data_IF_369041674721
#
_entry.id   IF_369041674721
#
_cell.length_a   1.000
_cell.length_b   1.000
_cell.length_c   1.000
_cell.angle_alpha   90.00
_cell.angle_beta   90.00
_cell.angle_gamma   90.00
#
_symmetry.space_group_name_H-M   'P 1'
#
loop_
_entity.id
_entity.type
_entity.pdbx_description
1 polymer ?
#
# COMPACT_ATOMS: atom_id res chain seq x y z
N UNK A 1 -9.30 -11.86 27.38
CA UNK A 1 -9.16 -10.56 27.27
C UNK A 1 -9.47 -9.54 26.30
N UNK A 2 -9.46 -8.08 26.59
CA UNK A 2 -10.03 -7.41 25.99
C UNK A 2 -9.78 -7.54 24.14
N UNK A 3 -11.11 -7.37 23.86
CA UNK A 3 -10.54 -7.08 22.20
C UNK A 3 -9.79 -5.80 21.33
N UNK A 4 -8.63 -5.88 20.90
CA UNK A 4 -7.97 -4.67 20.65
C UNK A 4 -8.83 -4.24 19.44
N UNK A 5 -9.24 -3.00 19.53
CA UNK A 5 -9.68 -2.10 18.65
C UNK A 5 -8.90 -2.00 17.55
N UNK A 6 -9.89 -1.89 16.75
CA UNK A 6 -9.20 -0.79 14.58
C UNK A 6 -8.48 0.14 14.99
N UNK A 7 -7.59 0.30 14.28
CA UNK A 7 -6.89 1.99 14.92
C UNK A 7 -6.64 2.42 12.89
N UNK A 8 -6.52 3.78 13.33
CA UNK A 8 -6.07 4.60 11.82
C UNK A 8 -4.66 5.58 12.29
N UNK A 9 -3.57 5.06 12.20
CA UNK A 9 -2.56 6.09 12.84
C UNK A 9 -2.27 7.02 11.64
N UNK A 10 -2.41 8.59 11.79
CA UNK A 10 -1.33 9.54 10.78
C UNK A 10 -0.16 9.90 11.20
N UNK A 11 0.75 9.02 10.17
CA UNK A 11 2.55 9.45 10.53
C UNK A 11 2.83 8.22 9.29
N UNK A 12 4.26 8.67 9.39
CA UNK A 12 4.70 7.84 8.47
C UNK A 12 5.11 6.46 8.37
N UNK A 13 5.19 5.38 7.63
CA UNK A 13 4.91 4.38 7.30
C UNK A 13 6.10 3.55 8.10
N UNK A 14 7.25 3.92 7.75
CA UNK A 14 7.98 3.06 8.42
C UNK A 14 8.35 3.17 10.28
N UNK A 15 8.30 4.61 10.86
CA UNK A 15 7.95 5.29 11.99
C UNK A 15 6.67 4.74 12.88
N UNK A 16 5.70 4.37 12.08
CA UNK A 16 4.39 3.50 12.63
C UNK A 16 4.83 2.22 12.88
N UNK A 17 5.35 1.51 11.64
CA UNK A 17 5.57 0.11 11.54
C UNK A 17 6.71 0.09 12.57
N UNK A 18 7.51 0.68 12.82
CA UNK A 18 8.84 0.48 13.79
C UNK A 18 8.26 0.21 15.55
N UNK A 19 6.97 0.74 15.48
CA UNK A 19 6.34 1.14 16.88
C UNK A 19 5.43 -0.16 17.26
N UNK A 20 4.80 -0.96 16.24
CA UNK A 20 4.43 -1.98 16.37
C UNK A 20 4.58 -3.17 16.80
N UNK A 21 4.06 -4.07 17.60
CA UNK A 21 4.84 -5.27 18.35
C UNK A 21 4.73 -6.56 17.21
N UNK A 22 5.77 -7.11 17.04
CA UNK A 22 5.90 -8.04 16.18
C UNK A 22 5.48 -9.37 16.19
N UNK A 23 4.52 -9.56 14.89
CA UNK A 23 4.07 -10.63 14.88
C UNK A 23 2.19 -10.37 15.56
N UNK A 24 2.09 -9.44 15.13
CA UNK A 24 0.58 -8.87 16.22
C UNK A 24 -0.67 -8.71 15.01
N UNK A 25 -0.33 -8.56 14.08
CA UNK A 25 -1.38 -8.25 12.77
C UNK A 25 -1.36 -9.96 12.16
N UNK A 26 -2.55 -10.23 11.68
CA UNK A 26 -2.78 -11.69 10.76
C UNK A 26 -2.66 -11.63 8.96
N UNK A 27 -2.74 -10.04 8.65
CA UNK A 27 -2.66 -10.31 7.35
C UNK A 27 -2.16 -8.56 6.99
N UNK A 28 -1.27 -8.59 5.70
CA UNK A 28 -1.37 -7.12 5.34
C UNK A 28 -1.83 -6.46 3.54
N UNK A 29 -2.58 -6.07 3.27
CA UNK A 29 -3.35 -5.98 2.45
C UNK A 29 -2.71 -4.36 2.03
N UNK A 30 -2.22 -4.22 0.73
CA UNK A 30 -1.94 -2.60 0.68
C UNK A 30 -1.56 -2.34 -0.55
N UNK A 31 -1.57 -0.93 -0.92
CA UNK A 31 -1.15 -0.55 -2.17
C UNK A 31 0.10 0.35 -2.19
N UNK A 32 1.40 0.08 -1.67
CA UNK A 32 2.72 1.00 -1.37
C UNK A 32 2.97 1.89 -2.78
N UNK A 33 3.34 3.13 -2.63
CA UNK A 33 4.07 4.26 -3.90
C UNK A 33 4.69 3.34 -4.80
N UNK A 34 4.29 3.70 -6.30
CA UNK A 34 4.79 3.18 -7.12
C UNK A 34 5.88 3.88 -8.15
N UNK A 35 6.50 4.95 -7.37
CA UNK A 35 7.88 5.73 -8.27
C UNK A 35 7.40 5.84 -9.39
N UNK A 36 5.87 6.71 -9.36
CA UNK A 36 5.52 6.96 -11.09
C UNK A 36 5.44 8.69 -10.84
N UNK A 37 5.92 9.13 -10.23
CA UNK A 37 5.83 10.82 -10.22
C UNK A 37 6.93 11.63 -11.41
N UNK A 38 6.79 12.20 -12.10
CA UNK A 38 8.00 12.78 -13.50
C UNK A 38 7.75 13.88 -13.01
N UNK A 39 8.87 14.66 -13.29
CA UNK A 39 9.55 15.98 -13.08
C UNK A 39 8.74 17.05 -13.67
N UNK A 40 8.38 16.84 -14.43
CA UNK A 40 7.16 17.88 -16.00
C UNK A 40 6.13 16.75 -16.17
N UNK A 41 4.98 17.95 -15.98
CA UNK A 41 3.74 17.17 -16.65
C UNK A 41 3.57 17.82 -17.62
N UNK A 42 2.65 16.79 -18.62
CA UNK A 42 2.23 17.16 -19.82
C UNK A 42 1.49 18.04 -20.06
N UNK A 43 2.10 19.02 -20.42
CA UNK A 43 0.67 20.48 -20.54
C UNK A 43 0.52 20.39 -21.62
N UNK A 44 -1.07 19.71 -22.35
CA UNK A 44 -1.72 19.69 -23.38
C UNK A 44 -3.18 20.56 -23.07
N UNK A 45 -3.30 21.95 -24.18
CA UNK A 45 -4.44 22.38 -23.89
C UNK A 45 -5.69 22.24 -24.08
N UNK A 46 -5.85 20.76 -23.94
CA UNK A 46 -7.34 20.20 -24.52
C UNK A 46 -7.95 18.74 -23.35
N UNK A 47 -7.33 18.75 -22.17
CA UNK A 47 -7.76 18.47 -21.11
C UNK A 47 -7.09 18.43 -20.14
N UNK A 48 -7.88 18.34 -18.75
CA UNK A 48 -7.84 18.67 -17.51
C UNK A 48 -6.86 17.25 -17.18
N UNK A 49 -5.83 16.96 -17.42
CA UNK A 49 -5.20 15.92 -16.95
C UNK A 49 -4.95 15.95 -16.04
N UNK A 50 -5.52 15.57 -14.39
CA UNK A 50 -4.00 15.11 -13.25
C UNK A 50 -3.44 14.49 -13.83
N UNK A 51 -2.20 14.49 -13.94
CA UNK A 51 -0.92 14.06 -13.65
C UNK A 51 -0.58 13.64 -12.46
N UNK A 52 -0.49 12.46 -11.86
CA UNK A 52 0.12 12.24 -10.65
C UNK A 52 1.36 13.33 -10.30
N UNK A 53 1.37 13.80 -9.48
CA UNK A 53 2.64 14.64 -9.12
C UNK A 53 3.00 14.91 -7.72
N UNK A 54 2.68 13.40 -7.34
CA UNK A 54 2.54 13.46 -5.60
C UNK A 54 4.20 13.34 -5.23
N UNK A 55 4.58 14.13 -4.80
CA UNK A 55 5.63 14.59 -3.91
C UNK A 55 6.56 13.17 -3.56
N UNK A 56 5.95 12.26 -2.99
CA UNK A 56 6.26 11.33 -2.05
C UNK A 56 6.32 10.23 -2.57
N UNK A 57 6.60 10.07 -3.95
CA UNK A 57 6.24 9.02 -5.18
C UNK A 57 7.53 9.21 -6.08
N UNK A 58 8.27 9.67 -5.58
CA UNK A 58 9.81 10.20 -6.14
C UNK A 58 10.91 9.42 -5.61
N UNK A 59 11.66 8.93 -6.23
CA UNK A 59 12.79 8.08 -6.05
C UNK A 59 13.66 7.64 -7.16
N UNK A 60 15.19 7.38 -7.09
CA UNK A 60 16.20 6.78 -7.35
C UNK A 60 15.69 5.30 -7.65
N UNK A 61 16.36 5.00 -8.59
CA UNK A 61 16.19 3.58 -8.33
C UNK A 61 16.22 2.82 -7.60
N UNK A 62 17.59 3.14 -6.96
CA UNK A 62 18.37 2.40 -5.69
C UNK A 62 17.82 3.27 -3.92
N UNK A 63 16.64 4.06 -4.39
CA UNK A 63 16.06 4.68 -3.30
C UNK A 63 14.66 4.15 -3.10
N UNK A 64 14.34 3.63 -4.37
CA UNK A 64 12.96 2.98 -4.24
C UNK A 64 13.22 1.89 -3.70
N UNK A 65 14.41 1.14 -4.24
CA UNK A 65 14.54 -0.38 -3.66
C UNK A 65 14.82 0.01 -2.48
N UNK A 66 15.28 0.86 -1.73
CA UNK A 66 15.65 0.52 -0.01
C UNK A 66 14.58 0.86 0.52
N UNK A 67 13.70 1.92 0.44
CA UNK A 67 12.58 1.80 0.64
C UNK A 67 11.67 0.50 0.41
N UNK A 68 11.85 -0.16 -0.85
CA UNK A 68 10.93 -1.28 -0.72
C UNK A 68 11.29 -2.16 0.20
N UNK A 69 12.54 -2.52 0.23
CA UNK A 69 13.16 -3.16 1.37
C UNK A 69 12.89 -3.45 2.48
N UNK A 70 12.73 -1.84 3.29
CA UNK A 70 12.65 -1.58 4.40
C UNK A 70 11.24 -1.90 5.18
N UNK A 71 10.35 -1.06 4.27
CA UNK A 71 9.29 -1.48 4.45
C UNK A 71 8.10 -2.84 4.68
N UNK A 72 9.05 -3.55 3.36
CA UNK A 72 8.65 -5.38 3.31
C UNK A 72 9.39 -5.54 4.80
N UNK A 73 10.45 -5.38 5.43
CA UNK A 73 11.48 -5.78 6.57
C UNK A 73 10.56 -5.26 7.76
N UNK A 74 9.61 -4.41 7.75
CA UNK A 74 8.83 -4.10 9.18
C UNK A 74 7.77 -5.12 9.19
N UNK A 75 7.39 -4.87 8.10
CA UNK A 75 5.70 -5.67 7.18
C UNK A 75 6.06 -7.33 7.35
N UNK A 76 6.84 -8.10 7.31
CA UNK A 76 6.98 -9.19 8.25
C UNK A 76 7.48 -9.62 9.25
N UNK A 77 7.97 -8.13 10.19
CA UNK A 77 8.03 -8.29 11.50
C UNK A 77 6.75 -8.15 11.67
N UNK A 78 5.61 -7.61 11.29
CA UNK A 78 4.86 -7.63 12.17
C UNK A 78 3.78 -8.48 12.13
N UNK A 79 3.51 -9.18 10.91
CA UNK A 79 2.48 -9.87 10.18
C UNK A 79 2.96 -11.29 10.75
N UNK A 80 2.44 -11.97 11.59
CA UNK A 80 2.31 -13.34 12.16
C UNK A 80 2.98 -14.30 11.18
N UNK A 81 3.76 -15.04 11.55
CA UNK A 81 4.07 -16.23 10.79
C UNK A 81 2.76 -16.65 9.83
N UNK A 82 2.70 -17.39 8.53
CA UNK A 82 1.96 -18.20 7.71
C UNK A 82 0.48 -16.92 7.40
N UNK A 83 0.96 -15.58 8.06
CA UNK A 83 -0.15 -14.46 7.64
C UNK A 83 -0.04 -14.03 6.24
N UNK A 84 -1.01 -13.76 5.50
CA UNK A 84 -1.18 -13.33 3.98
C UNK A 84 -0.45 -11.98 3.69
N UNK A 85 0.15 -11.74 2.99
CA UNK A 85 0.61 -10.27 2.50
C UNK A 85 0.45 -10.63 0.77
N UNK A 86 -0.34 -9.24 0.68
CA UNK A 86 -1.23 -9.18 -0.52
C UNK A 86 -0.98 -7.31 -0.65
N UNK A 87 0.16 -7.30 -2.15
CA UNK A 87 0.67 -6.16 -2.49
C UNK A 87 0.81 -5.88 -3.90
N UNK A 88 -0.05 -4.62 -4.04
CA UNK A 88 -0.92 -4.21 -5.11
C UNK A 88 0.40 -3.84 -6.15
N UNK A 89 0.31 -3.54 -7.18
CA UNK A 89 1.25 -2.80 -8.09
C UNK A 89 1.03 -3.16 -9.61
N UNK A 90 1.78 -2.36 -10.40
CA UNK A 90 1.72 -2.00 -11.34
C UNK A 90 3.35 -3.08 -12.16
N UNK A 91 3.66 -2.64 -13.64
CA UNK A 91 4.45 -3.15 -13.90
C UNK A 91 5.89 -2.30 -13.30
N UNK A 92 5.30 -1.05 -13.14
CA UNK A 92 6.87 0.16 -12.69
C UNK A 92 7.03 -0.35 -11.24
N UNK A 93 6.39 -1.47 -10.31
CA UNK A 93 6.94 -1.69 -8.78
C UNK A 93 7.02 -3.45 -8.86
N UNK A 94 5.73 -3.68 -9.30
CA UNK A 94 5.02 -4.98 -9.33
C UNK A 94 6.52 -6.54 -9.35
N UNK A 95 7.02 -6.19 -9.81
CA UNK A 95 8.64 -7.40 -10.60
C UNK A 95 9.40 -7.03 -9.64
N UNK A 96 10.19 -5.71 -9.11
CA UNK A 96 10.73 -5.69 -7.92
C UNK A 96 10.23 -5.89 -6.48
N UNK A 97 9.03 -6.19 -6.42
CA UNK A 97 8.08 -5.83 -4.98
C UNK A 97 8.12 -7.96 -5.01
N UNK A 98 8.11 -8.26 -6.16
CA UNK A 98 7.84 -10.06 -5.74
C UNK A 98 9.04 -10.40 -5.97
N UNK A 99 10.33 -9.56 -6.68
CA UNK A 99 11.28 -10.17 -6.56
C UNK A 99 12.04 -10.41 -5.04
N UNK A 100 12.19 -9.10 -4.56
CA UNK A 100 12.83 -8.78 -3.16
C UNK A 100 11.78 -9.87 -2.19
N UNK A 101 10.48 -9.99 -2.13
CA UNK A 101 9.80 -10.92 -1.18
C UNK A 101 10.35 -12.37 -1.36
N UNK A 102 10.48 -13.06 -2.57
CA UNK A 102 11.16 -14.12 -2.83
C UNK A 102 12.87 -14.22 -2.27
N UNK A 103 13.39 -13.29 -2.33
CA UNK A 103 14.90 -12.77 -1.90
C UNK A 103 14.86 -12.81 -0.49
N UNK A 104 14.32 -12.16 -0.30
CA UNK A 104 13.60 -12.13 2.10
C UNK A 104 13.34 -13.33 1.91
N UNK A 105 13.33 -14.17 1.20
CA UNK A 105 12.93 -15.54 1.95
C UNK A 105 11.47 -15.99 2.42
N UNK A 106 10.18 -15.02 1.26
CA UNK A 106 9.02 -15.32 1.36
C UNK A 106 8.32 -15.95 0.46
N UNK A 107 7.53 -17.41 0.77
CA UNK A 107 7.30 -17.81 -0.44
C UNK A 107 5.50 -16.94 -0.69
N UNK A 108 5.81 -16.97 -2.21
CA UNK A 108 5.09 -15.97 -3.55
C UNK A 108 4.39 -17.51 -3.48
N UNK A 109 2.79 -17.39 -3.28
CA UNK A 109 1.98 -18.48 -3.15
C UNK A 109 1.17 -18.06 -4.85
N UNK A 110 0.88 -17.17 -5.50
CA UNK A 110 0.07 -16.77 -6.58
C UNK A 110 0.45 -15.19 -7.13
N UNK A 111 0.14 -14.62 -8.56
CA UNK A 111 -0.12 -13.55 -8.86
C UNK A 111 -1.16 -13.36 -8.79
N UNK A 112 -2.16 -12.44 -8.90
CA UNK A 112 -3.91 -11.87 -9.33
C UNK A 112 -3.35 -10.70 -10.09
N UNK A 113 -4.11 -10.98 -11.58
CA UNK A 113 -4.19 -9.88 -12.63
C UNK A 113 -5.66 -9.32 -12.39
N UNK A 114 -5.61 -8.04 -11.35
CA UNK A 114 -7.06 -7.27 -11.51
C UNK A 114 -7.02 -6.31 -13.33
N UNK A 115 -8.09 -6.74 -14.05
CA UNK A 115 -8.80 -6.30 -15.15
C UNK A 115 -9.74 -5.21 -15.05
N UNK A 116 -9.60 -3.99 -15.50
CA UNK A 116 -10.23 -2.75 -15.44
C UNK A 116 -10.66 -2.57 -16.83
N UNK A 117 -11.84 -3.27 -16.97
CA UNK A 117 -12.96 -2.77 -18.63
C UNK A 117 -13.14 -1.19 -18.81
N UNK A 118 -13.01 -0.28 -17.80
CA UNK A 118 -13.24 0.83 -18.04
C UNK A 118 -11.88 1.46 -17.95
N UNK A 119 -10.47 1.57 -17.73
CA UNK A 119 -9.08 2.13 -18.22
C UNK A 119 -9.29 2.85 -19.38
N UNK A 120 -8.75 4.38 -18.37
CA UNK A 120 -8.49 5.23 -18.91
C UNK A 120 -7.35 4.79 -20.73
N UNK A 121 -7.84 5.20 -21.77
CA UNK A 121 -7.14 4.80 -23.27
C UNK A 121 -5.80 5.25 -23.35
N UNK A 122 -5.09 4.64 -23.31
CA UNK A 122 -3.63 5.21 -24.04
C UNK A 122 -3.54 6.44 -24.72
N UNK A 123 -3.85 7.78 -24.49
CA UNK A 123 -3.74 8.80 -25.15
C UNK A 123 -2.32 9.27 -26.32
N UNK A 124 -1.14 9.04 -26.34
CA UNK A 124 -0.06 8.81 -26.95
C UNK A 124 -0.11 7.58 -27.97
N UNK A 125 -0.94 6.44 -27.90
CA UNK A 125 -0.91 5.60 -29.14
C UNK A 125 0.06 4.93 -29.17
N UNK A 126 0.98 5.02 -28.35
CA UNK A 126 2.45 4.28 -29.02
C UNK A 126 2.65 3.06 -27.87
N UNK A 127 1.80 2.78 -27.17
CA UNK A 127 1.95 1.32 -26.21
C UNK A 127 0.47 0.83 -26.31
N UNK A 128 0.36 -0.29 -25.19
CA UNK A 128 -1.09 -0.99 -25.00
C UNK A 128 -1.72 0.40 -23.80
N UNK A 129 -2.83 0.01 -23.75
CA UNK A 129 -3.98 0.78 -22.37
C UNK A 129 -3.48 0.15 -21.02
N UNK A 130 -2.60 1.16 -20.39
CA UNK A 130 -2.67 -0.14 -18.81
C UNK A 130 -4.32 -0.16 -18.34
N UNK A 131 -4.59 -1.31 -18.66
CA UNK A 131 -5.85 -2.08 -18.34
C UNK A 131 -5.85 -2.70 -17.41
N UNK A 132 -4.60 -3.77 -16.54
CA UNK A 132 -4.15 -4.12 -15.84
C UNK A 132 -3.66 -3.77 -14.81
N UNK A 133 -3.84 -3.96 -13.34
CA UNK A 133 -2.84 -4.20 -11.76
C UNK A 133 -2.60 -5.63 -11.46
N UNK A 134 -1.17 -5.45 -10.98
CA UNK A 134 -0.90 -6.87 -10.09
C UNK A 134 -1.27 -7.13 -8.45
N UNK A 135 -1.52 -7.73 -8.17
CA UNK A 135 -1.52 -8.22 -6.46
C UNK A 135 -1.05 -9.37 -6.65
N UNK A 136 0.34 -9.28 -6.18
CA UNK A 136 1.37 -10.15 -5.58
C UNK A 136 0.75 -10.78 -4.32
N UNK A 137 0.63 -12.26 -4.46
CA UNK A 137 0.18 -13.01 -3.06
C UNK A 137 1.58 -13.92 -2.52
N UNK A 138 1.65 -13.55 -1.30
CA UNK A 138 2.67 -14.50 -0.86
C UNK A 138 2.50 -14.88 0.35
N UNK A 139 2.55 -15.77 1.07
CA UNK A 139 2.61 -16.36 2.62
C UNK A 139 4.03 -15.67 3.41
N UNK A 140 3.79 -14.78 4.75
CA UNK A 140 4.90 -14.76 5.39
C UNK A 140 5.57 -15.56 6.01
N UNK A 141 6.04 -16.60 5.47
CA UNK A 141 6.96 -17.75 5.82
C UNK A 141 7.69 -18.22 4.64
N UNK A 142 9.14 -18.91 5.41
CA UNK A 142 9.70 -19.42 4.10
C UNK A 142 9.10 -20.10 3.16
N UNK A 143 9.58 -20.90 2.20
CA UNK A 143 8.99 -21.78 1.72
C UNK A 143 9.05 -23.23 1.99
N UNK A 144 10.15 -23.60 3.02
CA UNK A 144 9.53 -24.78 3.56
C UNK A 144 8.70 -24.58 4.43
N UNK A 145 8.37 -23.72 5.32
CA UNK A 145 7.77 -23.56 6.53
C UNK A 145 5.89 -23.09 6.80
N UNK A 146 6.00 -22.47 4.72
CA UNK A 146 5.06 -21.80 4.80
C UNK A 146 4.10 -23.20 4.37
N UNK A 147 2.91 -23.17 5.18
CA UNK A 147 1.79 -24.05 5.10
C UNK A 147 0.23 -24.16 5.76
N UNK A 148 0.37 -22.43 6.60
CA UNK A 148 -0.90 -22.49 7.64
C UNK A 148 -1.28 -20.98 7.11
N UNK A 149 -1.22 -20.20 5.74
CA UNK A 149 -1.56 -19.37 4.91
C UNK A 149 -3.26 -19.54 4.77
N UNK A 150 -4.26 -18.20 5.24
CA UNK A 150 -5.61 -18.36 5.29
C UNK A 150 -6.00 -18.56 3.52
N UNK A 151 -6.72 -19.14 3.46
CA UNK A 151 -7.53 -19.20 2.21
C UNK A 151 -9.06 -19.78 2.15
N UNK A 152 -9.63 -18.53 1.77
CA UNK A 152 -10.85 -19.12 1.95
C UNK A 152 -11.63 -19.96 0.43
N UNK A 153 -11.48 -21.15 0.20
CA UNK A 153 -11.56 -21.41 -0.72
C UNK A 153 -12.70 -21.93 -1.16
N UNK A 154 -13.57 -22.40 -0.08
CA UNK A 154 -15.28 -22.58 -0.29
C UNK A 154 -16.58 -20.92 -0.75
N UNK A 155 -15.64 -20.27 0.41
CA UNK A 155 -16.19 -18.95 -0.41
C UNK A 155 -15.98 -18.29 -1.58
N UNK A 156 -14.66 -18.48 -2.01
CA UNK A 156 -14.09 -18.30 -3.37
C UNK A 156 -15.30 -19.17 -4.74
N UNK A 157 -15.29 -20.25 -4.21
CA UNK A 157 -16.46 -21.41 -4.96
C UNK A 157 -17.43 -20.38 -4.97
N UNK A 158 -18.04 -19.93 -3.71
CA UNK A 158 -19.87 -19.53 -3.85
C UNK A 158 -19.67 -17.84 -4.99
N UNK A 159 -18.52 -17.31 -4.57
CA UNK A 159 -18.50 -16.16 -5.27
C UNK A 159 -18.39 -16.54 -6.75
N UNK A 160 -18.06 -17.79 -7.42
CA UNK A 160 -17.79 -17.80 -8.84
C UNK A 160 -19.06 -18.95 -9.39
N UNK A 161 -20.07 -18.83 -8.68
CA UNK A 161 -21.14 -19.97 -9.02
C UNK A 161 -20.77 -21.09 -8.89
N UNK A 162 -20.22 -21.64 -7.87
CA UNK A 162 -19.88 -23.24 -7.29
C UNK A 162 -18.43 -23.40 -8.05
N UNK A 163 -17.74 -22.58 -9.33
CA UNK A 163 -16.52 -22.91 -9.84
C UNK A 163 -15.23 -22.50 -9.14
N UNK A 164 -13.69 -23.11 -9.03
CA UNK A 164 -12.77 -22.66 -8.72
C UNK A 164 -12.58 -21.29 -9.22
N UNK A 165 -12.12 -19.87 -8.77
CA UNK A 165 -11.77 -18.89 -8.61
C UNK A 165 -10.73 -19.16 -9.83
N UNK A 166 -10.76 -18.04 -10.66
CA UNK A 166 -8.87 -18.44 -11.12
C UNK A 166 -8.56 -16.38 -10.65
N UNK A 167 -7.24 -16.79 -11.05
CA UNK A 167 -6.47 -15.15 -10.85
C UNK A 167 -6.62 -14.52 -11.49
N UNK A 168 -7.49 -14.32 -12.49
CA UNK A 168 -7.66 -13.25 -13.61
C UNK A 168 -9.20 -12.62 -13.18
N UNK A 169 -9.23 -11.52 -12.62
CA UNK A 169 -10.24 -10.59 -11.91
C UNK A 169 -10.69 -9.27 -12.75
N UNK A 170 -11.88 -9.11 -12.99
CA UNK A 170 -12.40 -8.01 -13.66
C UNK A 170 -13.04 -7.17 -12.86
N UNK A 171 -12.74 -5.93 -12.49
CA UNK A 171 -13.51 -5.07 -11.33
C UNK A 171 -13.21 -3.74 -12.53
N UNK A 172 -14.12 -3.33 -12.38
CA UNK A 172 -14.24 -1.36 -12.94
C UNK A 172 -13.32 -0.62 -11.99
N UNK A 173 -12.50 0.20 -12.36
CA UNK A 173 -12.00 1.43 -11.79
C UNK A 173 -12.59 1.64 -10.67
N UNK A 174 -12.76 2.35 -9.75
CA UNK A 174 -13.39 3.03 -8.74
C UNK A 174 -14.10 4.17 -8.78
N UNK A 175 -15.42 4.09 -8.62
CA UNK A 175 -16.90 4.88 -9.23
C UNK A 175 -16.33 6.43 -8.57
N UNK A 176 -17.16 7.21 -9.25
CA UNK A 176 -17.00 8.49 -9.23
C UNK A 176 -17.54 8.63 -7.39
N UNK A 177 -18.80 8.16 -7.28
CA UNK A 177 -20.01 7.35 -5.96
C UNK A 177 -18.62 7.07 -5.12
N UNK A 178 -17.73 6.63 -4.86
CA UNK A 178 -16.86 5.97 -3.85
C UNK A 178 -15.84 7.16 -3.73
N UNK A 179 -15.43 7.72 -4.93
CA UNK A 179 -14.28 8.72 -4.50
C UNK A 179 -14.38 9.55 -3.71
N UNK A 180 -12.83 9.74 -2.44
CA UNK A 180 -13.35 11.04 -1.71
C UNK A 180 -12.11 11.39 -1.93
N UNK A 181 -11.60 12.83 -1.50
CA UNK A 181 -10.82 13.45 -0.86
C UNK A 181 -9.79 13.62 -2.47
N UNK A 182 -10.05 13.56 -3.85
CA UNK A 182 -9.56 13.14 -4.69
C UNK A 182 -8.21 12.06 -4.76
N UNK A 183 -8.26 11.60 -4.18
CA UNK A 183 -7.36 10.41 -4.15
C UNK A 183 -6.58 9.76 -5.47
N UNK A 184 -5.83 9.88 -5.82
CA UNK A 184 -5.82 9.60 -7.29
C UNK A 184 -6.01 7.67 -7.77
N UNK A 185 -4.90 7.05 -6.38
CA UNK A 185 -5.22 5.58 -6.33
C UNK A 185 -6.02 4.56 -5.78
N UNK A 186 -7.44 5.49 -5.43
CA UNK A 186 -8.20 4.55 -4.88
C UNK A 186 -8.85 3.51 -5.11
N UNK A 187 -8.29 2.06 -4.60
CA UNK A 187 -9.24 0.82 -4.90
C UNK A 187 -10.66 0.70 -4.85
N UNK A 188 -11.24 0.54 -5.68
CA UNK A 188 -12.41 -0.13 -5.62
C UNK A 188 -13.07 -1.05 -4.23
N UNK A 189 -13.84 -0.86 -3.63
CA UNK A 189 -14.81 -1.04 -2.46
C UNK A 189 -14.85 -2.51 -3.12
N UNK A 190 -15.62 -2.88 -3.76
CA UNK A 190 -15.66 -4.71 -4.33
C UNK A 190 -14.77 -5.76 -4.22
N UNK A 191 -13.34 -4.91 -4.75
CA UNK A 191 -12.45 -5.46 -4.93
C UNK A 191 -11.85 -6.12 -3.90
N UNK A 192 -11.49 -4.73 -3.09
CA UNK A 192 -11.07 -5.19 -1.89
C UNK A 192 -12.04 -6.18 -0.65
N UNK A 193 -12.86 -5.98 -0.48
CA UNK A 193 -14.35 -6.59 0.02
C UNK A 193 -13.58 -8.04 -0.14
N UNK A 194 -13.93 -8.54 -1.70
CA UNK A 194 -13.13 -9.68 -1.81
C UNK A 194 -11.74 -10.07 -1.23
N UNK A 195 -10.76 -9.36 -1.47
CA UNK A 195 -9.26 -9.95 -0.89
C UNK A 195 -9.54 -10.44 0.88
N UNK A 196 -10.60 -9.57 1.38
CA UNK A 196 -10.79 -9.59 3.11
C UNK A 196 -11.52 -10.98 2.87
N UNK A 197 -12.33 -11.45 2.12
CA UNK A 197 -13.24 -12.38 2.60
C UNK A 197 -11.92 -13.21 2.19
N UNK A 198 -11.32 -13.17 0.92
CA UNK A 198 -10.83 -14.47 0.65
C UNK A 198 -9.62 -15.08 1.17
N UNK A 199 -8.76 -13.90 1.64
CA UNK A 199 -7.19 -14.06 2.52
C UNK A 199 -7.59 -13.76 3.89
N UNK A 200 -8.51 -13.78 4.72
CA UNK A 200 -8.24 -13.34 6.13
C UNK A 200 -9.77 -14.21 6.79
N UNK A 201 -9.55 -14.41 8.05
CA UNK A 201 -10.84 -15.11 8.76
C UNK A 201 -12.09 -13.51 9.47
N UNK A 202 -12.88 -14.31 9.99
CA UNK A 202 -13.46 -13.12 10.84
C UNK A 202 -12.81 -12.27 12.32
N UNK A 203 -12.60 -11.86 12.56
CA UNK A 203 -11.80 -11.39 13.79
C UNK A 203 -10.21 -11.00 13.45
N UNK A 204 -9.87 -11.06 12.33
CA UNK A 204 -8.43 -10.97 11.87
C UNK A 204 -8.32 -9.79 11.58
N UNK A 205 -6.95 -9.10 12.23
CA UNK A 205 -6.53 -7.77 11.93
C UNK A 205 -6.01 -7.75 10.90
N UNK A 206 -6.07 -6.35 10.19
CA UNK A 206 -5.52 -6.34 8.35
C UNK A 206 -4.80 -5.39 9.19
N UNK A 207 -3.42 -5.46 7.98
CA UNK A 207 -2.74 -4.09 8.43
C UNK A 207 -2.28 -3.32 6.65
N UNK A 208 -2.98 -1.92 6.92
CA UNK A 208 -2.63 -1.23 5.44
C UNK A 208 -1.63 -0.21 5.97
N UNK A 209 -0.06 -0.33 5.35
CA UNK A 209 0.89 0.68 5.57
C UNK A 209 0.65 1.76 4.78
N UNK A 210 -0.03 2.10 4.21
CA UNK A 210 -0.36 2.93 2.59
C UNK A 210 -2.21 2.98 2.86
N UNK A 211 -2.63 3.41 3.90
CA UNK A 211 -4.04 3.25 3.47
C UNK A 211 -5.01 4.18 3.18
N UNK A 212 -3.85 5.21 2.44
CA UNK A 212 -4.90 6.48 2.23
C UNK A 212 -6.26 6.67 2.15
N UNK A 213 -7.30 6.77 1.51
CA UNK A 213 -8.52 7.09 2.14
C UNK A 213 -8.98 6.28 2.66
N UNK A 214 -8.54 5.08 3.14
CA UNK A 214 -9.00 4.04 3.84
C UNK A 214 -9.66 2.95 3.59
N UNK A 215 -9.99 2.49 1.99
CA UNK A 215 -10.62 1.37 1.93
C UNK A 215 -10.89 -0.06 2.11
N UNK A 216 -9.36 -0.63 2.56
CA UNK A 216 -9.01 -1.20 3.38
C UNK A 216 -9.91 -1.85 4.59
N UNK A 217 -9.78 -0.68 5.58
CA UNK A 217 -10.69 -0.88 6.38
C UNK A 217 -11.75 -0.64 6.62
N UNK A 218 -12.63 0.01 5.62
CA UNK A 218 -14.17 -0.23 5.56
C UNK A 218 -13.97 -1.53 4.88
N UNK A 219 -13.82 -2.00 3.82
CA UNK A 219 -13.46 -3.65 3.44
C UNK A 219 -13.70 -4.47 5.31
N UNK A 220 -12.86 -4.73 5.75
CA UNK A 220 -12.39 -4.95 6.84
C UNK A 220 -13.29 -5.37 8.01
N UNK A 221 -13.42 -3.94 8.02
CA UNK A 221 -14.85 -3.74 9.10
C UNK A 221 -16.17 -4.13 9.14
N UNK A 222 -16.61 -3.88 7.44
CA UNK A 222 -17.90 -4.63 7.05
C UNK A 222 -17.51 -6.09 7.39
N UNK A 223 -16.41 -6.84 6.96
CA UNK A 223 -16.75 -8.25 6.86
C UNK A 223 -16.54 -8.95 8.50
N UNK A 224 -16.52 -8.12 9.27
CA UNK A 224 -16.11 -8.54 10.61
C UNK A 224 -14.22 -8.63 11.01
N UNK A 225 -13.70 -8.06 10.26
CA UNK A 225 -12.25 -7.96 10.62
C UNK A 225 -11.98 -7.13 11.49
N UNK A 226 -10.94 -6.84 11.74
CA UNK A 226 -10.08 -5.62 12.53
C UNK A 226 -9.30 -4.66 11.49
N UNK A 227 -8.51 -3.50 11.88
CA UNK A 227 -7.69 -3.38 10.94
C UNK A 227 -6.29 -2.21 11.53
N UNK A 228 -5.64 -1.89 11.06
CA UNK A 228 -4.47 -1.15 11.15
C UNK A 228 -4.46 -0.48 10.14
N UNK A 229 -4.81 0.87 9.86
CA UNK A 229 -4.63 1.78 8.68
C UNK A 229 -3.26 2.46 9.48
N UNK A 230 -1.99 3.21 8.17
CA UNK A 230 -1.13 4.13 8.59
C UNK A 230 -1.47 5.05 7.18
N UNK A 231 -1.55 6.18 7.21
CA UNK A 231 -1.70 7.07 6.32
C UNK A 231 -1.01 8.41 6.93
N UNK A 232 -0.12 8.86 6.16
CA UNK A 232 1.04 10.17 6.50
C UNK A 232 0.46 11.30 6.22
N UNK A 233 -0.76 11.80 5.18
CA UNK A 233 -1.38 13.15 4.78
C UNK A 233 -2.69 12.70 5.35
N UNK A 234 -2.71 14.12 6.46
CA UNK A 234 -4.05 14.82 7.37
C UNK A 234 -5.21 14.28 6.14
N UNK A 235 -5.18 14.78 5.06
CA UNK A 235 -6.22 15.39 4.37
C UNK A 235 -6.87 13.70 4.12
N UNK A 236 -6.23 12.59 3.67
CA UNK A 236 -6.84 11.15 3.66
C UNK A 236 -6.71 10.64 5.29
N UNK A 237 -6.65 10.68 6.03
CA UNK A 237 -6.95 10.54 7.29
C UNK A 237 -8.15 10.74 7.46
N UNK A 238 -8.54 13.01 7.44
CA UNK A 238 -9.93 13.32 7.36
C UNK A 238 -11.15 11.88 6.73
N UNK A 239 -10.86 11.82 5.46
CA UNK A 239 -11.44 11.08 4.53
C UNK A 239 -11.84 10.00 5.25
N UNK A 240 -11.01 9.23 5.94
CA UNK A 240 -11.25 7.72 6.53
C UNK A 240 -12.26 8.58 7.51
N UNK A 241 -12.01 9.23 8.30
CA UNK A 241 -12.91 9.19 9.48
C UNK A 241 -14.41 9.65 8.89
N UNK A 242 -14.35 10.52 8.40
CA UNK A 242 -15.88 10.75 7.15
C UNK A 242 -16.61 9.25 6.73
N UNK A 243 -15.69 8.76 5.96
CA UNK A 243 -15.66 7.40 5.53
C UNK A 243 -16.82 6.54 6.45
N UNK A 244 -15.94 5.85 7.72
CA UNK A 244 -16.28 5.32 8.72
C UNK A 244 -16.85 6.00 9.33
N UNK A 245 -17.46 6.67 9.83
CA UNK A 245 -18.75 7.58 10.79
C UNK A 245 -19.89 7.41 9.69
N UNK A 246 -19.90 7.91 8.43
CA UNK A 246 -21.36 7.53 7.43
C UNK A 246 -21.74 5.69 7.05
N UNK A 247 -20.46 5.39 7.12
CA UNK A 247 -20.80 3.27 7.17
C UNK A 247 -21.27 2.88 8.44
N UNK A 248 -21.21 4.07 9.62
CA UNK A 248 -21.65 3.13 11.00
C UNK A 248 -20.64 2.82 11.47
N UNK A 249 -19.53 2.52 11.21
CA UNK A 249 -18.60 1.76 11.23
C UNK A 249 -17.74 2.18 12.32
N UNK A 250 -17.84 2.60 14.14
CA UNK A 250 -17.88 3.24 15.07
C UNK A 250 -16.67 2.19 15.64
N UNK A 251 -16.29 1.23 15.51
CA UNK A 251 -15.19 0.21 16.06
C UNK A 251 -13.61 0.76 15.77
N UNK A 252 -13.27 1.74 15.64
CA UNK A 252 -11.91 2.28 15.09
C UNK A 252 -11.69 3.84 15.99
N UNK A 253 -10.43 3.52 16.49
CA UNK A 253 -9.77 4.90 17.04
C UNK A 253 -8.71 5.63 15.75
N UNK A 254 -8.71 6.99 15.74
CA UNK A 254 -8.28 7.99 15.41
C UNK A 254 -6.83 8.12 15.95
N UNK A 255 -5.51 7.78 15.78
CA UNK A 255 -4.49 8.29 16.53
C UNK A 255 -3.58 9.20 15.47
N UNK A 256 -2.98 10.23 16.03
CA UNK A 256 -1.38 11.01 15.37
C UNK A 256 0.00 10.67 16.00
N UNK A 257 0.46 10.28 15.63
CA UNK A 257 2.21 9.92 16.07
C UNK A 257 2.60 11.88 16.09
N UNK A 258 2.99 12.17 17.33
CA UNK A 258 3.52 13.24 17.62
C UNK A 258 5.15 12.84 17.05
N UNK A 259 5.36 13.80 16.14
CA UNK A 259 6.88 13.91 15.56
C UNK A 259 7.62 14.07 16.57
N UNK A 260 8.77 13.20 16.96
CA UNK A 260 9.66 13.28 17.62
C UNK A 260 10.98 14.04 17.08
N UNK A 261 11.20 15.72 17.24
CA UNK A 261 12.03 17.11 16.89
C UNK A 261 13.30 15.97 16.85
N UNK A 262 13.81 15.68 15.99
CA UNK A 262 15.49 15.29 15.45
C UNK A 262 15.87 16.75 16.08
N UNK A 263 16.15 16.29 17.60
CA UNK A 263 17.36 17.12 17.88
C UNK A 263 18.85 16.58 17.74
N UNK A 264 19.49 17.07 16.33
CA UNK A 264 20.70 16.82 16.12
C UNK A 264 20.98 17.10 14.70
N UNK A 265 20.93 18.82 14.32
CA UNK A 265 21.16 19.61 12.92
C UNK A 265 22.97 19.83 13.73
N UNK A 266 23.72 19.12 13.65
CA UNK A 266 24.83 19.71 13.78
C UNK A 266 25.08 21.14 12.93
N UNK A 267 25.78 22.21 13.47
CA UNK A 267 25.30 23.31 12.79
C UNK A 267 26.70 23.10 11.68
N UNK A 268 25.85 23.83 10.08
CA UNK A 268 27.11 23.88 8.92
C UNK A 268 28.66 24.81 9.41
N UNK A 269 29.76 24.45 8.91
CA UNK A 269 30.68 24.99 9.35
C UNK A 269 30.85 26.33 8.95
N UNK A 270 31.27 27.13 9.94
CA UNK A 270 31.22 28.77 9.43
C UNK A 270 31.85 28.99 8.17
N UNK A 271 31.54 30.05 7.40
CA UNK A 271 32.59 30.66 6.32
C UNK A 271 33.42 31.31 6.23
N UNK A 272 34.65 30.92 6.80
CA UNK A 272 36.19 31.61 7.05
C UNK A 272 36.96 30.21 6.76
N UNK A 273 37.31 30.21 5.93
CA UNK A 273 38.36 30.49 5.10
C UNK A 273 38.49 30.62 3.61
N UNK A 274 38.05 31.72 2.97
CA UNK A 274 38.56 32.12 1.99
C UNK A 274 39.70 33.45 1.74
N UNK A 275 41.11 32.77 1.77
CA UNK A 275 41.72 33.71 1.03
C UNK A 275 43.47 32.71 1.39
N UNK A 276 43.69 32.40 0.41
CA UNK A 276 45.43 32.04 0.26
C UNK A 276 45.36 31.27 -1.38
N UNK A 277 46.20 32.47 -2.23
CA UNK A 277 46.95 31.85 -2.85
C UNK A 277 48.14 31.55 -2.76
N UNK A 278 48.44 30.51 -3.69
CA UNK A 278 50.24 30.65 -4.27
C UNK A 278 49.97 30.15 -5.73
N UNK A 279 50.87 30.45 -6.46
CA UNK A 279 51.57 30.26 -7.57
C UNK A 279 51.99 28.64 -8.09
N UNK A 280 51.96 27.92 -8.72
CA UNK A 280 53.18 27.40 -9.54
C UNK A 280 52.91 26.09 -10.34
N UNK A 281 52.65 26.08 -11.19
CA UNK A 281 53.73 25.80 -12.52
C UNK A 281 54.23 24.34 -12.92
N UNK A 282 54.33 24.38 -14.54
CA UNK A 282 53.87 23.33 -15.16
C UNK A 282 52.68 21.80 -14.69
#
# INVERSE_FOLDING_TARGET
>A
MGTKLSTSICGDALEVLANLPTASVDACITDPPYNMSKKKGLSWAFSSHVTMQEIWDRFSKDEFADFTIRWLKEVFRVVKPNGNLLVFGTYHNIYLTGFLMGEMDRKVLNSIVWSKPNAQPNITCRMLTESTEQVVWACNESPKKATGWTFNYQDGKAMNGGKQLRNHWVYPVTPKSERVAGHPTQKPLQLMERLIQLFTNKGDMVLDPFAGVGTTGVAALKHGRRCVLIERQSPYVRAQKKRFSLAGLSRIEFKSQKSQKRSGAQPAPSRRERNGRSHATL
#
